data_IF_080371935659
#
_entry.id   IF_080371935659
#
_cell.length_a   1.000
_cell.length_b   1.000
_cell.length_c   1.000
_cell.angle_alpha   90.00
_cell.angle_beta   90.00
_cell.angle_gamma   90.00
#
_symmetry.space_group_name_H-M   'P 1'
#
loop_
_entity.id
_entity.type
_entity.pdbx_description
1 polymer ?
#
# COMPACT_ATOMS: atom_id res chain seq x y z
N UNK A 1 -39.19 17.84 -15.90
CA UNK A 1 -38.86 16.74 -16.05
C UNK A 1 -38.73 16.42 -17.01
N UNK A 2 -37.63 15.46 -17.21
CA UNK A 2 -36.19 14.96 -16.74
C UNK A 2 -34.57 14.89 -17.77
N UNK A 3 -33.85 15.28 -17.73
CA UNK A 3 -32.99 14.76 -18.70
C UNK A 3 -32.23 13.62 -17.71
N UNK A 4 -31.57 12.41 -18.17
CA UNK A 4 -31.50 11.41 -17.75
C UNK A 4 -30.18 11.32 -17.46
N UNK A 5 -30.10 10.62 -16.42
CA UNK A 5 -28.67 10.85 -15.91
C UNK A 5 -27.62 9.99 -16.59
N UNK A 6 -26.48 10.37 -17.10
CA UNK A 6 -25.41 9.62 -17.12
C UNK A 6 -24.40 9.36 -16.18
N UNK A 7 -24.68 8.28 -15.29
CA UNK A 7 -24.20 7.54 -15.05
C UNK A 7 -23.35 6.37 -15.70
N UNK A 8 -21.74 7.09 -15.15
CA UNK A 8 -20.83 6.61 -15.97
C UNK A 8 -19.82 6.22 -14.90
N UNK A 9 -19.79 4.86 -14.07
CA UNK A 9 -18.93 3.98 -13.99
C UNK A 9 -17.52 4.59 -13.02
N UNK A 10 -17.69 5.09 -11.92
CA UNK A 10 -16.34 4.85 -11.45
C UNK A 10 -16.26 3.54 -10.55
N UNK A 11 -15.49 2.67 -10.99
CA UNK A 11 -15.44 1.49 -10.16
C UNK A 11 -14.01 0.79 -11.13
N UNK A 12 -12.98 1.17 -11.74
CA UNK A 12 -11.78 0.42 -12.12
C UNK A 12 -11.09 0.29 -11.35
N UNK A 13 -10.75 0.73 -10.16
CA UNK A 13 -9.40 0.84 -9.49
C UNK A 13 -9.63 0.98 -7.77
N UNK A 14 -10.16 0.31 -7.10
CA UNK A 14 -10.65 -0.05 -5.63
C UNK A 14 -9.71 -0.97 -5.08
N UNK A 15 -8.47 -1.08 -5.45
CA UNK A 15 -8.27 -2.27 -4.82
C UNK A 15 -6.43 -1.47 -4.25
N UNK A 16 -6.07 -0.71 -4.47
CA UNK A 16 -4.91 0.15 -4.47
C UNK A 16 -5.05 1.68 -4.18
N UNK A 17 -5.40 1.57 -2.76
CA UNK A 17 -6.16 3.05 -2.52
C UNK A 17 -4.48 4.10 -2.48
N UNK A 18 -4.90 5.34 -3.28
CA UNK A 18 -3.66 5.97 -3.59
C UNK A 18 -2.79 6.41 -1.92
N UNK A 19 -2.04 5.75 -1.84
CA UNK A 19 -0.74 6.06 -0.66
C UNK A 19 -1.02 8.09 -0.15
N UNK A 20 -2.43 8.54 -0.18
CA UNK A 20 -2.25 9.37 0.58
C UNK A 20 -1.89 9.78 2.06
N UNK A 21 -0.48 9.70 1.98
CA UNK A 21 -0.28 10.09 3.53
C UNK A 21 -0.66 11.20 4.65
N UNK A 22 -1.87 11.33 4.97
CA UNK A 22 -2.16 12.17 5.72
C UNK A 22 -2.64 11.75 7.02
N UNK A 23 -2.17 12.26 7.90
CA UNK A 23 -3.02 12.25 9.50
C UNK A 23 -3.02 11.06 10.15
N UNK A 24 -2.34 10.61 11.14
CA UNK A 24 -2.95 9.46 12.36
C UNK A 24 -4.46 9.84 13.12
N UNK A 25 -5.17 8.93 13.28
CA UNK A 25 -5.84 8.67 14.20
C UNK A 25 -6.64 7.09 13.72
N UNK A 26 -5.68 6.67 15.69
CA UNK A 26 -6.48 5.41 15.45
C UNK A 26 -7.34 4.51 15.91
N UNK A 27 -7.95 3.92 15.50
CA UNK A 27 -8.93 2.94 15.78
C UNK A 27 -9.05 1.47 15.75
N UNK A 28 -9.92 1.02 17.37
CA UNK A 28 -9.84 -0.64 17.69
C UNK A 28 -9.93 -1.61 16.78
N UNK A 29 -9.18 -2.40 17.00
CA UNK A 29 -9.65 -4.00 16.28
C UNK A 29 -10.75 -4.39 16.78
N UNK A 30 -11.35 -5.83 16.18
CA UNK A 30 -12.38 -6.36 16.17
C UNK A 30 -11.76 -7.93 15.81
N UNK A 31 -11.58 -8.50 16.79
CA UNK A 31 -10.68 -10.10 16.40
C UNK A 31 -11.81 -11.27 16.07
N UNK A 32 -11.81 -11.50 14.88
CA UNK A 32 -12.57 -12.69 14.56
C UNK A 32 -11.46 -13.77 14.48
N UNK A 33 -11.28 -14.75 14.66
CA UNK A 33 -10.51 -16.21 14.57
C UNK A 33 -11.08 -16.62 13.29
N UNK A 34 -9.89 -16.54 12.05
CA UNK A 34 -10.31 -17.32 11.11
C UNK A 34 -9.06 -18.42 11.12
N UNK A 35 -9.07 -19.52 10.71
CA UNK A 35 -8.05 -20.78 10.66
C UNK A 35 -7.27 -20.37 9.44
N UNK A 36 -5.83 -19.71 9.82
CA UNK A 36 -4.88 -19.73 9.29
C UNK A 36 -4.57 -20.90 8.22
N UNK A 37 -4.12 -20.86 6.92
CA UNK A 37 -3.36 -21.74 6.40
C UNK A 37 -2.02 -21.43 6.54
N UNK A 38 -1.19 -22.23 6.49
CA UNK A 38 0.33 -21.83 6.84
C UNK A 38 0.65 -21.15 5.72
N UNK A 39 1.07 -20.06 6.09
CA UNK A 39 1.89 -18.56 4.66
C UNK A 39 2.68 -19.19 4.10
N UNK A 40 3.50 -20.36 4.16
CA UNK A 40 4.29 -21.05 2.90
C UNK A 40 3.60 -21.48 1.57
N UNK A 41 2.33 -21.84 1.60
CA UNK A 41 1.61 -23.05 0.59
C UNK A 41 0.70 -22.27 -0.10
N UNK A 42 1.04 -20.65 -0.11
CA UNK A 42 0.07 -19.92 -1.43
C UNK A 42 1.33 -19.16 -1.73
N UNK A 43 2.16 -19.00 -1.63
CA UNK A 43 3.44 -17.76 -1.85
C UNK A 43 3.20 -17.54 -3.34
N UNK A 44 3.46 -18.84 -4.34
CA UNK A 44 3.55 -18.54 -5.78
C UNK A 44 1.94 -17.50 -6.63
N UNK A 45 1.01 -18.09 -5.52
CA UNK A 45 -0.63 -18.17 -6.24
C UNK A 45 -0.69 -16.35 -5.64
N UNK A 46 -0.13 -15.63 -4.93
CA UNK A 46 -0.30 -14.42 -4.25
C UNK A 46 0.70 -13.90 -4.99
N UNK A 47 1.82 -14.12 -5.36
CA UNK A 47 2.77 -12.90 -5.96
C UNK A 47 2.53 -13.42 -7.67
N UNK A 48 1.47 -14.45 -8.52
CA UNK A 48 1.11 -13.88 -9.21
C UNK A 48 -0.42 -13.00 -9.50
N UNK A 49 -1.16 -13.68 -8.61
CA UNK A 49 -2.32 -12.38 -8.32
C UNK A 49 -1.84 -10.72 -8.06
N UNK A 50 -0.87 -10.87 -7.25
CA UNK A 50 -0.15 -9.16 -6.70
C UNK A 50 0.44 -8.47 -8.03
N UNK A 51 0.88 -9.48 -9.04
CA UNK A 51 1.49 -9.25 -10.22
C UNK A 51 0.22 -8.85 -11.13
N UNK A 52 -0.72 -9.80 -11.47
CA UNK A 52 -1.78 -9.04 -11.95
C UNK A 52 -2.34 -8.06 -11.83
N UNK A 53 -3.12 -8.04 -10.56
CA UNK A 53 -3.46 -6.52 -10.35
C UNK A 53 -2.84 -5.30 -9.94
N UNK A 54 -1.27 -5.29 -10.82
CA UNK A 54 -0.58 -4.51 -11.25
C UNK A 54 0.07 -3.31 -10.29
N UNK A 55 0.14 -4.24 -8.92
CA UNK A 55 0.70 -3.20 -7.73
C UNK A 55 2.34 -2.68 -7.77
N UNK A 56 2.79 -3.32 -8.52
CA UNK A 56 4.14 -3.26 -8.92
C UNK A 56 4.15 -1.94 -9.47
N UNK A 57 3.38 -1.68 -10.74
CA UNK A 57 3.32 -0.40 -11.82
C UNK A 57 2.86 0.74 -10.75
N UNK A 58 1.78 0.60 -10.05
CA UNK A 58 1.17 1.18 -8.98
C UNK A 58 1.92 1.90 -7.88
N UNK A 59 2.93 1.31 -6.98
CA UNK A 59 3.95 1.70 -6.21
C UNK A 59 4.36 2.63 -7.33
N UNK A 60 5.39 2.10 -8.29
CA UNK A 60 6.25 2.93 -9.04
C UNK A 60 5.99 4.14 -9.88
N UNK A 61 4.40 4.03 -9.77
CA UNK A 61 4.23 5.75 -10.71
C UNK A 61 3.38 6.95 -9.27
N UNK A 62 3.90 5.87 -7.74
CA UNK A 62 3.12 7.37 -7.00
C UNK A 62 4.44 7.42 -5.80
N UNK A 63 5.34 6.50 -6.08
CA UNK A 63 6.98 6.55 -5.62
C UNK A 63 7.16 8.19 -5.15
N UNK A 64 7.23 9.14 -6.52
CA UNK A 64 8.09 10.79 -6.10
C UNK A 64 6.86 11.01 -5.44
N UNK A 65 5.76 10.96 -5.57
CA UNK A 65 4.56 12.08 -5.24
C UNK A 65 4.88 11.69 -3.67
N UNK A 66 4.93 10.22 -3.27
CA UNK A 66 5.32 9.57 -1.66
C UNK A 66 5.82 10.24 -1.02
N UNK A 67 7.35 10.31 -2.21
CA UNK A 67 8.48 11.17 -1.14
C UNK A 67 8.40 12.58 -0.77
N UNK A 68 7.40 13.10 -2.07
CA UNK A 68 7.17 14.90 -1.83
C UNK A 68 6.23 15.23 -0.72
N UNK A 69 5.38 14.37 -0.56
CA UNK A 69 4.45 14.14 0.61
C UNK A 69 5.73 13.98 1.66
N UNK A 70 5.87 13.43 1.86
CA UNK A 70 7.63 13.47 2.96
C UNK A 70 7.86 14.59 2.89
N UNK A 71 8.78 15.06 2.16
CA UNK A 71 9.42 16.62 2.34
C UNK A 71 8.37 17.68 2.86
N UNK A 72 6.78 17.16 2.43
CA UNK A 72 6.40 18.44 2.83
C UNK A 72 5.52 18.94 4.45
N UNK A 73 5.20 17.16 5.10
CA UNK A 73 4.98 17.14 6.24
C UNK A 73 6.32 17.30 7.04
N UNK A 74 7.36 16.80 6.56
CA UNK A 74 8.68 17.24 7.46
C UNK A 74 9.08 19.09 7.45
N UNK A 75 8.76 19.53 6.39
CA UNK A 75 8.66 21.24 6.95
C UNK A 75 7.64 21.80 7.77
N UNK A 76 6.40 21.32 7.46
CA UNK A 76 5.02 21.40 7.99
C UNK A 76 5.55 21.10 9.73
N UNK A 77 6.03 20.08 10.06
CA UNK A 77 6.12 19.56 11.11
C UNK A 77 7.48 19.25 12.36
N UNK A 78 8.10 20.32 10.98
CA UNK A 78 9.99 20.29 11.56
C UNK A 78 10.11 21.78 10.92
N UNK A 79 9.79 22.79 11.21
CA UNK A 79 10.18 23.55 10.46
C UNK A 79 11.49 24.58 10.74
N UNK A 80 12.54 23.92 11.87
CA UNK A 80 13.44 24.06 11.82
C UNK A 80 14.64 23.72 11.02
N UNK A 81 14.42 21.90 10.86
CA UNK A 81 15.07 21.56 9.91
C UNK A 81 15.64 22.65 8.86
N UNK A 82 16.98 22.64 8.33
CA UNK A 82 17.44 23.25 7.26
C UNK A 82 16.83 22.37 5.90
N UNK A 83 16.47 23.36 5.12
CA UNK A 83 15.43 23.16 3.35
C UNK A 83 16.73 22.03 3.08
N UNK A 84 18.07 21.99 2.89
CA UNK A 84 18.97 21.02 2.71
C UNK A 84 19.08 19.89 3.65
N UNK A 85 18.26 19.50 4.30
CA UNK A 85 18.46 18.07 4.60
C UNK A 85 17.18 17.32 4.14
N UNK A 86 15.92 18.12 3.87
CA UNK A 86 14.54 18.00 3.57
C UNK A 86 14.98 17.51 1.83
N UNK A 87 15.89 18.40 1.38
CA UNK A 87 16.17 18.04 -0.26
C UNK A 87 17.01 16.89 0.04
N UNK A 88 17.96 16.66 0.60
CA UNK A 88 18.80 15.36 0.54
C UNK A 88 18.08 14.03 1.14
N UNK A 89 17.64 13.92 1.58
CA UNK A 89 16.45 13.21 2.38
C UNK A 89 15.66 12.73 1.08
N UNK A 90 14.52 13.75 0.53
CA UNK A 90 14.17 13.12 -0.85
C UNK A 90 15.06 12.34 -1.66
N UNK A 91 15.95 13.08 -2.31
CA UNK A 91 16.80 12.29 -2.73
C UNK A 91 17.73 11.05 -2.66
N UNK A 92 18.02 10.82 -1.55
CA UNK A 92 18.45 9.70 -1.03
C UNK A 92 16.95 8.60 -1.07
N UNK A 93 16.17 9.25 -0.89
CA UNK A 93 14.74 7.97 -0.73
C UNK A 93 14.09 7.76 -1.97
N UNK A 94 14.11 8.53 -2.50
CA UNK A 94 14.23 7.85 -3.97
C UNK A 94 14.97 7.17 -4.60
N UNK A 95 16.57 7.30 -4.07
CA UNK A 95 18.00 6.58 -5.06
C UNK A 95 17.60 5.20 -4.29
N UNK A 96 16.87 4.89 -3.09
CA UNK A 96 17.04 3.82 -2.45
C UNK A 96 15.33 3.38 -1.65
N UNK A 97 14.77 3.89 -3.23
CA UNK A 97 13.31 2.98 -2.69
C UNK A 97 13.26 1.81 -3.39
N UNK A 98 13.06 0.76 -2.62
CA UNK A 98 13.17 -0.86 -3.20
C UNK A 98 11.69 -1.03 -3.63
N UNK A 99 11.37 -0.86 -4.01
CA UNK A 99 9.72 -1.41 -4.18
C UNK A 99 9.30 -3.04 -4.06
N UNK A 100 10.12 -3.82 -4.44
CA UNK A 100 10.21 -5.21 -3.85
C UNK A 100 9.68 -5.29 -2.67
N UNK A 101 10.48 -4.60 -1.31
CA UNK A 101 10.07 -4.28 0.17
C UNK A 101 8.78 -4.28 0.10
N UNK A 102 8.21 -3.27 -0.29
CA UNK A 102 6.86 -2.94 0.00
C UNK A 102 5.52 -4.55 -0.74
N UNK A 103 6.48 -4.86 -1.95
CA UNK A 103 5.18 -5.76 -2.92
C UNK A 103 5.43 -7.38 -2.03
N UNK A 104 6.52 -7.48 -0.83
CA UNK A 104 6.78 -8.56 -0.01
C UNK A 104 5.30 -8.15 1.23
N UNK A 105 5.33 -7.19 1.59
CA UNK A 105 3.83 -6.73 2.39
C UNK A 105 2.65 -6.99 1.85
N UNK A 106 2.38 -6.76 0.46
CA UNK A 106 1.36 -6.72 -0.39
C UNK A 106 1.13 -8.49 -0.66
N UNK A 107 2.13 -9.49 -0.89
CA UNK A 107 1.92 -10.52 -1.14
C UNK A 107 1.80 -11.10 0.36
N UNK A 108 2.76 -11.16 1.38
CA UNK A 108 2.26 -11.35 3.04
C UNK A 108 0.36 -11.40 3.33
N UNK A 109 0.28 -10.12 3.17
CA UNK A 109 -1.08 -10.06 3.03
C UNK A 109 -2.14 -10.91 2.83
N UNK A 110 -2.32 -11.16 1.28
CA UNK A 110 -2.70 -11.98 0.39
C UNK A 110 -2.84 -13.69 0.74
N UNK A 111 -1.10 -13.56 1.18
CA UNK A 111 -1.19 -15.40 1.58
C UNK A 111 -1.64 -15.44 2.89
N UNK A 112 -1.64 -14.74 3.58
CA UNK A 112 -2.35 -14.78 5.15
C UNK A 112 -3.87 -15.04 4.58
N UNK A 113 -4.84 -14.20 3.57
CA UNK A 113 -5.96 -14.12 3.59
C UNK A 113 -6.67 -15.13 3.11
N UNK A 114 -5.99 -15.75 2.01
CA UNK A 114 -6.74 -16.34 0.86
C UNK A 114 -5.67 -17.70 0.83
N UNK A 115 -6.62 -18.76 0.52
CA UNK A 115 -5.57 -19.98 -0.11
C UNK A 115 -5.07 -20.11 -1.64
N UNK A 116 -4.67 -21.22 -2.13
CA UNK A 116 -4.00 -20.90 -3.46
C UNK A 116 -5.02 -20.83 -4.62
N UNK A 117 -6.22 -21.60 -4.44
CA UNK A 117 -7.59 -21.79 -5.28
C UNK A 117 -8.05 -20.85 -5.35
N UNK A 118 -8.34 -19.97 -4.26
CA UNK A 118 -9.15 -18.58 -4.15
C UNK A 118 -8.03 -17.63 -5.33
N UNK A 119 -6.83 -17.15 -4.65
CA UNK A 119 -5.91 -16.66 -5.63
C UNK A 119 -5.53 -16.88 -7.11
N UNK A 120 -5.87 -17.82 -7.49
CA UNK A 120 -6.05 -18.32 -9.07
C UNK A 120 -7.33 -17.96 -9.31
N UNK A 121 -8.57 -17.87 -8.46
CA UNK A 121 -9.95 -17.98 -8.43
C UNK A 121 -9.86 -16.09 -8.79
N UNK A 122 -9.39 -15.44 -8.26
CA UNK A 122 -9.05 -14.18 -8.35
C UNK A 122 -8.04 -13.22 -9.05
N UNK A 123 -6.77 -14.21 -9.83
CA UNK A 123 -6.37 -13.77 -10.41
C UNK A 123 -6.75 -13.52 -12.03
N UNK A 124 -7.40 -14.99 -12.15
CA UNK A 124 -8.36 -15.33 -13.35
C UNK A 124 -9.85 -13.71 -13.35
N UNK A 125 -10.22 -13.50 -12.38
CA UNK A 125 -11.34 -12.61 -12.13
C UNK A 125 -10.70 -10.93 -12.75
N UNK A 126 -9.63 -10.88 -12.12
CA UNK A 126 -8.94 -9.32 -12.08
C UNK A 126 -8.35 -9.61 -13.63
N UNK A 127 -8.16 -10.59 -14.39
CA UNK A 127 -8.12 -10.72 -16.18
C UNK A 127 -9.10 -10.67 -16.72
N UNK A 128 -10.50 -10.84 -16.23
CA UNK A 128 -11.41 -10.82 -17.04
C UNK A 128 -12.13 -9.42 -17.39
N UNK A 129 -13.38 -8.97 -18.20
CA UNK A 129 -13.80 -7.85 -18.59
C UNK A 129 -14.77 -7.49 -16.85
N UNK A 130 -14.29 -6.33 -16.68
CA UNK A 130 -14.94 -5.51 -15.65
C UNK A 130 -14.42 -6.08 -14.20
N UNK A 131 -13.22 -7.10 -14.51
CA UNK A 131 -12.30 -7.04 -13.11
C UNK A 131 -12.72 -7.93 -12.26
N UNK A 132 -12.38 -7.93 -11.02
CA UNK A 132 -12.87 -8.89 -9.94
C UNK A 132 -14.66 -8.60 -10.26
N UNK A 133 -15.06 -7.25 -9.73
CA UNK A 133 -16.48 -7.03 -9.78
C UNK A 133 -17.36 -7.03 -10.49
N UNK A 134 -16.85 -7.61 -11.69
CA UNK A 134 -17.69 -7.86 -13.29
C UNK A 134 -17.92 -9.69 -13.14
N UNK A 135 -16.68 -10.32 -12.40
CA UNK A 135 -16.69 -11.12 -12.53
C UNK A 135 -17.26 -12.45 -11.44
N UNK A 136 -17.87 -13.85 -11.90
CA UNK A 136 -18.60 -14.52 -11.30
C UNK A 136 -17.97 -15.12 -10.04
N UNK A 137 -17.34 -14.59 -9.57
CA UNK A 137 -16.54 -15.46 -8.45
C UNK A 137 -17.62 -16.63 -7.42
N UNK A 138 -16.94 -17.73 -6.82
CA UNK A 138 -17.44 -18.51 -6.11
C UNK A 138 -18.19 -17.71 -4.71
N UNK A 139 -19.60 -18.04 -4.78
CA UNK A 139 -20.21 -17.23 -3.29
C UNK A 139 -19.30 -17.40 -2.03
N UNK A 140 -18.68 -18.45 -1.29
CA UNK A 140 -17.92 -18.49 -0.37
C UNK A 140 -16.53 -17.20 -0.52
N UNK A 141 -16.20 -16.99 -1.65
CA UNK A 141 -14.98 -16.42 -1.96
C UNK A 141 -15.29 -14.82 -1.86
N UNK A 142 -16.08 -14.60 -2.57
CA UNK A 142 -17.13 -13.57 -2.34
C UNK A 142 -17.91 -12.85 -1.08
N UNK A 143 -18.01 -13.55 -0.37
CA UNK A 143 -18.35 -13.20 1.43
C UNK A 143 -16.99 -13.13 2.06
N UNK A 144 -16.05 -14.08 1.58
CA UNK A 144 -14.61 -13.64 2.44
C UNK A 144 -14.26 -12.72 2.34
N UNK A 145 -13.86 -12.30 0.80
CA UNK A 145 -13.14 -10.85 0.36
C UNK A 145 -14.32 -9.86 1.04
N UNK A 146 -15.29 -9.68 0.31
CA UNK A 146 -16.41 -8.72 1.52
C UNK A 146 -16.21 -8.55 2.52
N UNK A 147 -15.94 -9.72 3.93
CA UNK A 147 -15.77 -9.57 5.06
C UNK A 147 -14.10 -9.22 5.48
N UNK A 148 -13.47 -9.57 4.68
CA UNK A 148 -11.85 -9.21 5.22
C UNK A 148 -11.31 -7.86 4.02
N UNK A 149 -11.87 -7.15 3.41
CA UNK A 149 -11.01 -5.74 2.22
C UNK A 149 -11.00 -4.75 3.19
N UNK A 150 -11.64 -5.05 4.05
CA UNK A 150 -11.21 -3.50 4.91
C UNK A 150 -9.50 -4.10 5.93
N UNK A 151 -9.85 -5.21 6.45
CA UNK A 151 -8.83 -5.25 7.15
C UNK A 151 -7.24 -5.58 6.05
N UNK A 152 -7.44 -6.04 4.90
CA UNK A 152 -6.42 -6.78 3.90
C UNK A 152 -5.59 -5.07 3.56
N UNK A 153 -7.05 -3.85 3.20
CA UNK A 153 -6.56 -2.88 3.07
C UNK A 153 -5.74 -1.90 3.94
N UNK A 154 -5.83 -1.93 5.60
CA UNK A 154 -5.53 -1.92 6.49
C UNK A 154 -4.22 -2.26 6.63
N UNK A 155 -3.97 -3.64 6.71
CA UNK A 155 -2.79 -4.28 6.93
C UNK A 155 -1.92 -3.91 5.66
N UNK A 156 -2.04 -3.52 4.21
CA UNK A 156 -1.02 -2.82 3.22
C UNK A 156 -0.82 -1.81 3.66
N UNK A 157 -1.36 -1.15 4.23
CA UNK A 157 -1.44 0.44 4.26
C UNK A 157 -0.22 0.61 5.41
N UNK A 158 -0.52 -0.17 6.34
CA UNK A 158 0.64 0.05 7.61
C UNK A 158 2.10 -0.87 7.62
N UNK A 159 1.20 -1.86 6.68
CA UNK A 159 3.23 -2.32 6.42
C UNK A 159 3.61 -1.81 5.34
N UNK A 160 3.32 -1.37 4.10
CA UNK A 160 3.68 -0.05 3.68
C UNK A 160 4.47 1.00 4.44
N UNK A 161 3.43 1.66 5.00
CA UNK A 161 3.74 2.59 5.80
C UNK A 161 5.05 2.74 6.53
N UNK A 162 5.60 1.25 7.29
CA UNK A 162 6.37 0.97 8.16
C UNK A 162 7.71 0.41 7.79
N UNK A 163 7.73 0.31 5.77
CA UNK A 163 8.65 0.25 5.13
C UNK A 163 9.15 1.39 4.38
N UNK A 164 8.46 2.07 4.19
CA UNK A 164 8.77 3.84 4.42
C UNK A 164 9.20 4.48 5.08
N UNK A 165 8.62 4.30 6.28
CA UNK A 165 9.34 5.02 7.66
C UNK A 165 10.77 4.43 8.23
N UNK A 166 11.31 3.24 7.99
CA UNK A 166 12.26 2.61 7.91
C UNK A 166 13.34 3.13 7.28
N UNK A 167 13.00 3.54 6.87
CA UNK A 167 14.08 3.80 5.00
C UNK A 167 14.26 5.21 5.18
N UNK A 168 13.06 6.01 5.67
CA UNK A 168 12.87 7.17 5.70
C UNK A 168 14.11 7.84 7.07
N UNK A 169 13.68 6.88 7.90
CA UNK A 169 14.30 6.89 9.60
C UNK A 169 16.05 6.71 9.46
N UNK A 170 16.29 5.50 8.49
CA UNK A 170 17.42 5.28 8.11
C UNK A 170 18.32 6.48 7.37
N UNK A 171 17.65 7.22 6.60
CA UNK A 171 18.46 8.27 6.02
C UNK A 171 18.92 9.61 6.77
N UNK A 172 17.46 10.22 7.38
CA UNK A 172 17.37 10.73 8.42
C UNK A 172 18.62 10.85 9.34
N UNK A 173 18.74 9.64 9.79
CA UNK A 173 19.89 9.47 10.60
C UNK A 173 21.15 9.57 10.17
N UNK A 174 21.44 9.25 8.61
CA UNK A 174 22.60 9.07 8.27
C UNK A 174 23.04 10.67 8.19
N UNK A 175 22.10 11.23 7.40
CA UNK A 175 22.96 12.60 7.31
C UNK A 175 22.65 13.65 8.37
N UNK A 176 21.69 13.20 9.20
CA UNK A 176 22.09 13.90 11.12
C UNK A 176 23.47 13.78 11.08
N UNK A 177 23.98 12.69 11.38
CA UNK A 177 25.64 12.33 11.19
C UNK A 177 26.97 12.64 10.45
N UNK A 178 26.03 12.98 9.16
CA UNK A 178 26.93 13.87 8.05
C UNK A 178 26.63 15.44 8.00
N UNK A 179 25.64 15.97 8.62
CA UNK A 179 25.78 17.14 9.08
C UNK A 179 24.62 17.40 10.56
N UNK A 180 25.18 17.65 11.28
CA UNK A 180 24.35 17.91 12.54
C UNK A 180 23.76 19.22 12.27
N UNK A 181 24.53 20.00 11.77
CA UNK A 181 23.98 21.63 11.91
C UNK A 181 22.69 21.53 10.90
N UNK A 182 22.45 20.96 10.34
CA UNK A 182 21.13 20.73 9.47
C UNK A 182 19.38 20.24 10.16
N UNK A 183 19.96 19.30 11.67
CA UNK A 183 19.20 19.05 12.18
C UNK A 183 19.01 19.56 13.74
N UNK A 184 18.27 20.40 13.60
CA UNK A 184 18.18 21.51 14.84
C UNK A 184 16.55 20.63 15.62
N UNK A 185 16.79 21.03 17.06
CA UNK A 185 15.76 20.61 18.21
C UNK A 185 14.61 21.74 17.78
N UNK A 186 13.22 21.07 17.46
CA UNK A 186 12.10 21.58 17.54
C UNK A 186 11.71 22.46 19.06
#
# INVERSE_FOLDING_TARGET
MPKTRLRTLLFGSVLLPTLALSGVHIAHAATGVFQNPTAAQNHDAAVQFVAVIGARAALLGVKENAVEQGKLAMRQNYPKYDPQFIEEWGKRSLARYNVDDYLKVIVGVYEKYFTTEELNELSAASKAPGGIAGAKLAQPLRDKLAANTTSIQSEIIGGCTQVGAKLGGEIGIEIGKEHPEWIKPN
#
